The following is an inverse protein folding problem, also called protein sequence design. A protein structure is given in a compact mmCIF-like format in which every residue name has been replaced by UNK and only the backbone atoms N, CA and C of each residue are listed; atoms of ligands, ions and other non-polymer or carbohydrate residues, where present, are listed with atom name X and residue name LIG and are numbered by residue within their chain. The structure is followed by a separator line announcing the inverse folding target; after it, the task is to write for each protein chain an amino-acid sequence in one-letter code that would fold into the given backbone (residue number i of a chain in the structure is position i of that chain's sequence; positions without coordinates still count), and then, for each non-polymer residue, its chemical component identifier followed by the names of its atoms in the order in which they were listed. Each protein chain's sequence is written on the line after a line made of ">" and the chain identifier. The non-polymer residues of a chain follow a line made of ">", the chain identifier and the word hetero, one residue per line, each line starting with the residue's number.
data_IF_767225982862
#
_entry.id   IF_767225982862
#
_cell.length_a   1.000
_cell.length_b   1.000
_cell.length_c   1.000
_cell.angle_alpha   90.00
_cell.angle_beta   90.00
_cell.angle_gamma   90.00
#
_symmetry.space_group_name_H-M   'P 1'
#
loop_
_entity.id
_entity.type
_entity.pdbx_description
1 polymer ?
#
# COMPACT_ATOMS: atom_id res chain seq x y z
N UNK A 1 -2.46 -17.13 -9.34
CA UNK A 1 -2.55 -16.51 -7.89
C UNK A 1 -4.11 -15.76 -7.43
N UNK A 2 -3.98 -14.53 -8.56
CA UNK A 2 -5.12 -14.03 -8.70
C UNK A 2 -6.70 -14.71 -8.85
N UNK A 3 -6.59 -15.37 -9.73
CA UNK A 3 -7.46 -16.31 -10.17
C UNK A 3 -8.02 -17.30 -9.50
N UNK A 4 -6.84 -17.97 -8.63
CA UNK A 4 -7.06 -19.12 -7.60
C UNK A 4 -8.20 -17.93 -6.06
N UNK A 5 -7.59 -16.52 -5.51
CA UNK A 5 -8.11 -15.54 -5.04
C UNK A 5 -9.69 -15.42 -5.44
N UNK A 6 -10.13 -15.31 -6.49
CA UNK A 6 -11.12 -14.66 -7.05
C UNK A 6 -12.53 -15.57 -6.71
N UNK A 7 -12.28 -17.09 -6.17
CA UNK A 7 -12.88 -17.99 -5.85
C UNK A 7 -12.96 -17.33 -3.98
N UNK A 8 -12.53 -17.21 -3.45
CA UNK A 8 -13.32 -16.67 -2.22
C UNK A 8 -14.23 -15.68 -2.60
N UNK A 9 -14.46 -15.01 -2.97
CA UNK A 9 -15.44 -13.68 -2.98
C UNK A 9 -14.78 -12.58 -2.10
N UNK A 10 -13.57 -12.17 -1.93
CA UNK A 10 -13.20 -11.11 -1.04
C UNK A 10 -13.47 -9.73 -1.73
N UNK A 11 -13.89 -8.97 -0.46
CA UNK A 11 -14.62 -7.73 -0.75
C UNK A 11 -13.13 -6.74 -1.74
N UNK A 12 -11.68 -6.75 -1.38
CA UNK A 12 -10.47 -6.59 -1.71
C UNK A 12 -9.41 -7.41 -1.59
N UNK A 13 -8.72 -7.11 -2.10
CA UNK A 13 -7.35 -7.32 -2.14
C UNK A 13 -6.36 -6.48 -1.82
N UNK A 14 -5.32 -6.45 -1.50
CA UNK A 14 -3.79 -5.37 -1.33
C UNK A 14 -2.47 -6.16 -1.00
N UNK A 15 -2.18 -7.13 -2.18
CA UNK A 15 -1.30 -7.50 -2.06
C UNK A 15 0.03 -7.45 -3.51
N UNK A 16 -0.39 -5.81 -3.80
CA UNK A 16 0.43 -5.56 -4.97
C UNK A 16 0.67 -3.95 -4.24
N UNK A 17 1.90 -3.33 -5.31
CA UNK A 17 2.34 -2.35 -5.08
C UNK A 17 1.78 -1.60 -6.37
N UNK A 18 1.42 -0.24 -6.04
CA UNK A 18 0.57 0.69 -7.41
C UNK A 18 0.18 2.11 -7.00
N UNK A 19 -0.47 2.65 -7.19
CA UNK A 19 -1.06 4.06 -7.03
C UNK A 19 -2.63 4.20 -6.75
N UNK A 20 -3.25 3.31 -7.86
CA UNK A 20 -5.01 3.50 -7.81
C UNK A 20 -5.47 2.20 -7.46
N UNK A 21 -6.74 2.25 -7.19
CA UNK A 21 -7.62 1.07 -7.18
C UNK A 21 -8.17 0.69 -8.35
N UNK A 22 -8.26 -1.08 -8.53
CA UNK A 22 -8.30 -1.24 -10.13
C UNK A 22 -8.75 -2.73 -9.83
N UNK A 23 -9.53 -3.07 -10.79
CA UNK A 23 -9.82 -4.12 -11.27
C UNK A 23 -9.02 -5.36 -11.97
N UNK A 24 -8.32 -6.29 -11.46
CA UNK A 24 -7.33 -7.17 -12.36
C UNK A 24 -7.94 -7.45 -13.38
N UNK A 25 -7.19 -7.61 -14.88
CA UNK A 25 -6.88 -8.12 -15.90
C UNK A 25 -6.18 -9.42 -15.86
N UNK A 26 -6.38 -10.63 -16.37
CA UNK A 26 -5.59 -12.09 -16.16
C UNK A 26 -5.97 -12.60 -17.62
N UNK A 27 -5.10 -12.39 -18.99
CA UNK A 27 -5.67 -13.68 -19.65
C UNK A 27 -6.68 -13.04 -20.47
N UNK A 28 -6.46 -11.43 -20.58
CA UNK A 28 -7.68 -10.96 -21.19
C UNK A 28 -8.76 -11.03 -20.81
N UNK A 29 -9.22 -11.73 -18.92
CA UNK A 29 -10.91 -11.43 -18.52
C UNK A 29 -10.47 -10.65 -17.48
N UNK A 30 -11.20 -9.78 -17.17
CA UNK A 30 -11.27 -9.11 -16.41
C UNK A 30 -11.55 -9.71 -14.87
N UNK A 31 -10.98 -10.01 -13.41
CA UNK A 31 -11.50 -10.14 -12.40
C UNK A 31 -12.92 -9.61 -11.81
N UNK A 32 -13.64 -9.57 -10.43
CA UNK A 32 -14.60 -8.63 -9.73
C UNK A 32 -14.04 -8.80 -8.04
N UNK A 33 -12.85 -8.95 -8.28
CA UNK A 33 -12.36 -8.67 -6.77
C UNK A 33 -11.40 -7.48 -6.69
N UNK A 34 -11.28 -6.18 -6.39
CA UNK A 34 -10.35 -5.28 -6.76
C UNK A 34 -9.27 -5.59 -5.61
N UNK A 35 -8.08 -4.68 -6.28
CA UNK A 35 -7.01 -4.46 -6.04
C UNK A 35 -7.16 -3.29 -5.45
N UNK A 36 -6.44 -3.08 -4.18
CA UNK A 36 -6.11 -1.81 -3.43
C UNK A 36 -4.88 -1.76 -3.03
N UNK A 37 -3.74 -1.57 -3.71
CA UNK A 37 -2.21 -1.48 -3.96
C UNK A 37 -1.46 -0.97 -2.65
N UNK A 38 -0.36 -1.25 -2.07
CA UNK A 38 0.47 -0.61 -1.14
C UNK A 38 1.23 0.53 -2.10
N UNK A 39 0.27 1.61 -1.69
CA UNK A 39 1.31 3.02 -2.28
C UNK A 39 2.24 3.91 -1.46
N UNK A 40 2.22 2.97 0.17
CA UNK A 40 3.43 4.15 1.05
C UNK A 40 4.51 3.00 0.92
N UNK A 41 5.88 3.72 1.33
CA UNK A 41 6.66 2.45 1.54
C UNK A 41 6.97 1.77 3.26
N UNK A 42 7.50 0.73 2.74
CA UNK A 42 6.91 -0.18 4.32
C UNK A 42 8.11 0.41 4.87
N UNK A 43 8.07 -0.20 6.74
CA UNK A 43 9.24 0.44 7.18
C UNK A 43 10.55 -0.34 6.74
N UNK A 44 11.07 -1.67 6.39
CA UNK A 44 11.93 -2.30 5.44
C UNK A 44 12.41 -1.35 4.52
N UNK A 45 11.60 -0.59 4.16
CA UNK A 45 11.85 0.14 2.50
C UNK A 45 13.03 1.71 2.59
N UNK A 46 12.06 2.04 3.73
CA UNK A 46 12.55 3.16 3.90
C UNK A 46 13.65 3.20 5.18
N UNK A 47 13.73 2.67 6.20
CA UNK A 47 14.53 2.83 7.27
C UNK A 47 16.44 2.52 6.62
N UNK A 48 17.23 3.37 7.40
CA UNK A 48 18.30 2.95 6.80
C UNK A 48 18.93 3.27 5.37
N UNK A 49 17.53 4.02 4.54
CA UNK A 49 18.17 4.41 3.46
C UNK A 49 17.54 6.28 3.25
N UNK A 50 18.85 6.49 2.67
CA UNK A 50 18.61 8.35 1.95
C UNK A 50 18.55 9.16 3.19
N UNK A 51 19.47 8.46 4.37
CA UNK A 51 19.39 9.25 5.91
C UNK A 51 18.10 9.28 6.64
N UNK A 52 17.73 8.11 6.59
CA UNK A 52 15.97 7.53 7.70
C UNK A 52 16.88 7.05 8.09
N UNK A 53 16.59 7.13 9.92
CA UNK A 53 16.88 6.84 11.32
C UNK A 53 16.19 6.25 11.43
N UNK A 54 15.47 5.53 13.01
CA UNK A 54 14.66 5.58 13.72
C UNK A 54 13.78 6.97 14.25
N UNK A 55 14.74 8.04 14.41
CA UNK A 55 14.49 9.13 15.14
C UNK A 55 14.15 10.20 13.85
N UNK A 56 13.97 9.51 12.75
CA UNK A 56 12.91 10.61 12.33
C UNK A 56 12.24 9.80 10.87
N UNK A 57 12.30 8.94 10.98
CA UNK A 57 11.42 7.75 10.47
C UNK A 57 9.96 8.40 9.94
N UNK A 58 9.30 8.61 11.44
CA UNK A 58 7.69 8.64 11.04
C UNK A 58 7.35 10.33 10.43
N UNK A 59 8.33 10.95 10.40
CA UNK A 59 8.33 12.36 9.72
C UNK A 59 8.09 11.97 8.39
N UNK A 60 9.28 11.14 8.39
CA UNK A 60 9.73 10.84 6.48
C UNK A 60 8.86 10.18 5.91
N UNK A 61 8.07 9.09 6.83
CA UNK A 61 7.04 8.37 6.36
C UNK A 61 6.17 9.31 5.77
N UNK A 62 5.47 10.19 6.89
CA UNK A 62 4.59 11.31 6.48
C UNK A 62 4.79 12.02 5.11
N UNK A 63 5.75 12.52 5.07
CA UNK A 63 6.41 12.91 3.74
C UNK A 63 5.69 12.23 2.60
N UNK A 64 5.21 11.49 2.46
CA UNK A 64 4.39 10.41 1.65
C UNK A 64 2.74 10.41 1.58
N UNK A 65 2.26 10.93 2.69
CA UNK A 65 0.69 11.37 2.60
C UNK A 65 0.70 11.96 1.65
N UNK A 66 -0.50 11.83 1.36
CA UNK A 66 -1.18 13.20 -0.03
C UNK A 66 -2.34 13.09 -0.14
N UNK A 67 -2.97 14.36 0.50
CA UNK A 67 -4.75 13.91 0.24
C UNK A 67 -4.95 13.84 -1.72
N UNK A 68 -4.30 14.23 -2.50
CA UNK A 68 -4.31 14.40 -4.14
C UNK A 68 -4.08 12.72 -4.90
N UNK A 69 -3.97 11.68 -3.40
CA UNK A 69 -3.51 10.32 -3.85
C UNK A 69 -4.02 9.82 -2.67
N UNK A 70 -4.00 8.09 -3.15
CA UNK A 70 -3.99 6.54 -2.41
C UNK A 70 -3.37 6.72 -1.22
N UNK A 71 -3.49 6.81 0.06
CA UNK A 71 -2.00 6.35 0.91
C UNK A 71 -2.50 5.30 1.71
N UNK A 72 -2.07 3.98 1.29
CA UNK A 72 -2.08 2.55 1.64
C UNK A 72 -0.70 2.45 2.40
N UNK A 73 -0.34 2.58 3.99
CA UNK A 73 0.69 1.57 4.52
C UNK A 73 0.06 0.09 5.04
N UNK A 74 1.35 -0.31 4.95
CA UNK A 74 1.41 -1.68 5.76
C UNK A 74 2.15 -1.60 6.72
N UNK A 75 1.97 -2.03 7.88
CA UNK A 75 2.43 -1.61 9.58
C UNK A 75 2.45 -3.31 10.05
N UNK A 76 4.15 -3.74 9.59
CA UNK A 76 4.14 -5.13 10.76
C UNK A 76 3.88 -5.19 12.41
N UNK A 77 2.90 -6.45 12.30
CA UNK A 77 2.69 -6.79 13.58
C UNK A 77 4.33 -6.92 14.62
N UNK A 78 4.88 -7.77 13.65
CA UNK A 78 6.03 -7.83 14.30
C UNK A 78 7.38 -7.37 15.17
N UNK A 79 7.15 -5.89 13.98
CA UNK A 79 8.29 -4.92 14.25
C UNK A 79 7.39 -3.77 14.96
N UNK A 80 6.47 -3.06 13.81
CA UNK A 80 6.25 -2.06 14.53
C UNK A 80 5.09 -1.95 15.66
N UNK A 81 4.62 -3.63 15.86
CA UNK A 81 3.70 -3.68 16.81
C UNK A 81 4.36 -4.02 17.84
N UNK A 82 5.72 -4.66 18.23
CA UNK A 82 6.66 -5.01 18.59
C UNK A 82 7.65 -3.67 19.17
N UNK A 83 9.02 -4.18 18.69
CA UNK A 83 10.26 -3.45 19.30
C UNK A 83 10.01 -1.89 18.77
N UNK A 84 9.19 -1.86 17.94
CA UNK A 84 9.14 -0.38 17.38
C UNK A 84 7.49 -0.01 17.98
N UNK A 85 7.00 -0.45 18.90
CA UNK A 85 5.46 0.25 18.93
C UNK A 85 5.55 1.44 19.89
N UNK A 86 6.67 1.71 20.03
CA UNK A 86 6.56 3.25 20.96
C UNK A 86 6.83 4.49 19.10
N UNK A 87 7.69 4.02 18.54
CA UNK A 87 7.89 5.14 17.02
C UNK A 87 6.16 5.15 16.83
N UNK A 88 5.42 3.78 16.32
CA UNK A 88 4.16 3.80 15.91
C UNK A 88 3.29 4.53 16.52
N UNK A 89 2.96 4.36 17.84
CA UNK A 89 2.00 5.07 18.92
C UNK A 89 2.90 6.76 18.20
N UNK A 90 3.76 7.05 18.38
CA UNK A 90 4.26 8.70 18.07
C UNK A 90 3.68 8.42 16.55
N UNK A 91 3.84 7.57 15.45
CA UNK A 91 3.16 8.11 14.15
C UNK A 91 1.78 8.31 14.18
N UNK A 92 0.77 7.75 14.88
CA UNK A 92 -0.63 7.70 15.66
C UNK A 92 -0.79 9.34 15.74
N UNK A 93 -0.24 9.85 16.58
CA UNK A 93 -0.19 11.33 17.06
C UNK A 93 0.21 12.32 16.28
N UNK A 94 1.15 11.97 15.25
CA UNK A 94 1.99 12.85 14.29
C UNK A 94 0.60 13.04 12.79
N UNK A 95 0.22 11.94 12.78
CA UNK A 95 -0.81 11.73 11.72
C UNK A 95 -2.12 12.20 11.93
N UNK A 96 -2.49 12.61 13.68
CA UNK A 96 -3.54 12.95 13.84
C UNK A 96 -3.31 14.10 13.72
N UNK A 97 -2.42 15.02 14.32
CA UNK A 97 -1.83 16.28 14.55
C UNK A 97 -1.48 16.89 12.97
N UNK A 98 -1.54 16.31 12.21
CA UNK A 98 -1.80 16.76 10.73
C UNK A 98 -2.89 16.56 10.08
N UNK A 99 -3.83 16.13 10.42
CA UNK A 99 -5.50 16.29 10.09
C UNK A 99 -5.70 15.01 9.15
N UNK A 100 -4.81 13.69 9.24
CA UNK A 100 -4.72 12.55 8.77
C UNK A 100 -5.89 11.54 9.50
N UNK A 101 -6.80 11.12 8.74
CA UNK A 101 -7.69 10.07 9.59
C UNK A 101 -7.47 8.55 9.45
N UNK A 102 -7.17 8.08 10.00
CA UNK A 102 -6.73 6.68 9.31
C UNK A 102 -7.87 5.87 9.78
N UNK A 103 -8.29 5.27 8.50
CA UNK A 103 -9.35 4.17 8.04
C UNK A 103 -8.79 3.04 7.84
N UNK A 104 -9.45 1.99 8.26
CA UNK A 104 -9.08 0.20 7.38
C UNK A 104 -9.35 0.52 5.55
N UNK A 105 -8.76 0.11 4.82
CA UNK A 105 -8.32 -0.42 3.35
C UNK A 105 -9.75 -0.01 3.03
N UNK A 106 -10.93 -1.39 3.47
CA UNK A 106 -12.05 -1.02 2.71
C UNK A 106 -12.85 -0.19 2.54
N UNK A 107 -12.08 1.10 3.45
CA UNK A 107 -13.26 2.52 3.29
C UNK A 107 -12.64 3.04 2.15
N UNK A 108 -11.33 2.73 1.87
CA UNK A 108 -11.03 3.48 0.55
C UNK A 108 -12.08 2.74 -0.65
N UNK A 109 -12.16 1.88 -0.96
CA UNK A 109 -13.40 1.76 -1.83
C UNK A 109 -14.28 2.20 -2.56
N UNK A 110 -13.92 2.88 -3.45
CA UNK A 110 -15.53 3.35 -4.63
C UNK A 110 -16.73 3.00 -4.27
N UNK A 111 -17.65 4.00 -4.59
CA UNK A 111 -19.12 3.36 -4.59
C UNK A 111 -19.56 3.18 -6.17
N UNK A 112 -18.78 3.67 -6.97
CA UNK A 112 -18.69 3.48 -8.68
C UNK A 112 -17.92 2.66 -8.87
N UNK A 113 -18.09 2.46 -10.51
CA UNK A 113 -17.16 1.80 -11.50
C UNK A 113 -15.38 1.67 -11.25
N UNK A 114 -15.01 0.40 -10.85
CA UNK A 114 -13.83 0.43 -10.54
C UNK A 114 -12.64 0.27 -12.32
N UNK A 115 -11.82 1.03 -12.09
CA UNK A 115 -11.23 0.84 -13.60
C UNK A 115 -10.55 -0.31 -13.90
N UNK A 116 -10.42 -1.35 -14.71
CA UNK A 116 -9.54 -2.16 -14.94
C UNK A 116 -8.19 -1.82 -14.96
N UNK A 117 -6.89 -2.95 -14.63
CA UNK A 117 -5.51 -2.87 -14.54
C UNK A 117 -4.81 -3.76 -14.62
N UNK A 118 -3.73 -4.13 -14.83
CA UNK A 118 -3.13 -5.15 -14.89
C UNK A 118 -1.52 -5.11 -13.81
N UNK A 119 -1.15 -6.80 -13.33
CA UNK A 119 -0.50 -7.02 -12.44
C UNK A 119 0.66 -7.14 -13.32
N UNK A 120 1.83 -7.08 -13.26
CA UNK A 120 3.50 -7.03 -13.45
C UNK A 120 4.34 -7.47 -12.38
N UNK A 121 5.20 -8.15 -12.76
CA UNK A 121 6.36 -9.08 -11.67
C UNK A 121 7.37 -7.42 -11.72
N UNK A 122 7.93 -6.72 -10.83
CA UNK A 122 9.19 -5.91 -11.33
C UNK A 122 9.67 -6.22 -9.86
N UNK A 123 11.12 -6.02 -9.72
CA UNK A 123 11.82 -5.39 -8.84
C UNK A 123 11.53 -3.87 -8.70
N UNK A 124 11.58 -3.54 -7.26
CA UNK A 124 11.76 -2.22 -6.85
C UNK A 124 12.92 -1.63 -6.15
N UNK A 125 13.29 -0.43 -6.56
CA UNK A 125 13.87 0.00 -5.55
C UNK A 125 14.19 -0.09 -4.40
N UNK A 126 14.77 -0.49 -3.19
CA UNK A 126 15.07 -0.61 -1.93
C UNK A 126 13.93 -1.82 -1.68
N UNK A 127 13.98 -2.62 -2.48
CA UNK A 127 13.23 -3.86 -1.86
C UNK A 127 13.78 -5.37 -2.48
N UNK A 128 14.54 -5.97 -1.67
CA UNK A 128 15.17 -7.30 -2.60
C UNK A 128 14.13 -7.69 -2.60
N UNK A 129 13.76 -8.78 -3.81
CA UNK A 129 12.93 -9.74 -4.75
C UNK A 129 12.18 -9.04 -5.44
N UNK A 130 11.58 -9.76 -6.28
CA UNK A 130 10.56 -9.31 -7.28
C UNK A 130 8.87 -9.21 -6.09
N UNK A 131 8.30 -7.77 -6.81
CA UNK A 131 6.81 -8.22 -6.35
C UNK A 131 5.71 -7.81 -7.75
N UNK A 132 4.73 -8.11 -7.10
CA UNK A 132 4.03 -7.66 -8.00
C UNK A 132 3.59 -6.23 -7.82
N UNK A 133 3.31 -5.58 -8.94
CA UNK A 133 3.09 -4.14 -9.44
C UNK A 133 2.42 -3.78 -10.10
N UNK A 134 1.11 -2.68 -9.95
CA UNK A 134 0.46 -2.80 -10.71
C UNK A 134 1.07 -1.84 -11.71
N UNK A 135 0.55 -2.18 -13.66
CA UNK A 135 1.23 -1.71 -14.26
C UNK A 135 0.17 0.09 -14.36
N UNK A 136 1.80 1.14 -14.51
CA UNK A 136 0.74 2.30 -14.97
C UNK A 136 0.34 2.06 -16.19
N UNK A 137 -0.44 2.84 -16.16
CA UNK A 137 -1.01 3.14 -17.56
C UNK A 137 0.03 3.85 -18.76
N UNK A 138 0.86 3.60 -19.28
CA UNK A 138 1.47 4.01 -20.54
C UNK A 138 0.58 5.32 -20.49
N UNK A 139 1.76 6.57 -20.10
CA UNK A 139 1.16 7.55 -20.34
C UNK A 139 1.93 7.99 -22.04
#
# INVERSE_FOLDING_TARGET
>A
MLTLKEKFHFRYNSDCRGETIFLPVVDGTELSTPQIPLSMPTYDELLGRNGVAHANYNEKLLEFASPDKMNLLTVHAEVEGGVCAGMFEEFLHLAAARGIELVPPGALLPAGGIPPGRIVQREIPGREGILAVQESALV
#
